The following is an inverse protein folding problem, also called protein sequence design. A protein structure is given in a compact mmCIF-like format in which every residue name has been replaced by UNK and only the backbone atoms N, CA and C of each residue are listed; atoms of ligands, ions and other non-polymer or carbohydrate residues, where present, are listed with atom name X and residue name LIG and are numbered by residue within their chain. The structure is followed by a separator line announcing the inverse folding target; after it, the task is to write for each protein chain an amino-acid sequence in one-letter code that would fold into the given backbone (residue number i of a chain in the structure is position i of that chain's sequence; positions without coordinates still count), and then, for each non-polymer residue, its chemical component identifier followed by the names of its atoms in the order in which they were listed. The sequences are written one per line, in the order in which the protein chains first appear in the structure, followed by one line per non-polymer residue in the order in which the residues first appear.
data_IF_549122741633
#
_entry.id   IF_549122741633
#
_cell.length_a   1.000
_cell.length_b   1.000
_cell.length_c   1.000
_cell.angle_alpha   90.00
_cell.angle_beta   90.00
_cell.angle_gamma   90.00
#
_symmetry.space_group_name_H-M   'P 1'
#
loop_
_entity.id
_entity.type
_entity.pdbx_description
1 polymer ?
#
# COMPACT_ATOMS: atom_id res chain seq x y z
N UNK A 1 -25.18 -15.76 66.18
CA UNK A 1 -24.32 -14.67 67.17
C UNK A 1 -23.61 -15.20 67.88
N UNK A 2 -22.08 -14.48 67.68
CA UNK A 2 -21.61 -13.66 67.58
C UNK A 2 -19.91 -13.99 67.48
N UNK A 3 -18.84 -13.05 67.05
CA UNK A 3 -18.76 -11.86 66.93
C UNK A 3 -17.77 -11.87 65.92
N UNK A 4 -17.64 -10.85 64.97
CA UNK A 4 -16.80 -10.47 63.85
C UNK A 4 -15.61 -9.34 65.14
N UNK A 5 -14.71 -9.24 63.90
CA UNK A 5 -13.72 -8.04 64.71
C UNK A 5 -12.33 -8.51 65.62
N UNK A 6 -11.18 -9.21 65.24
CA UNK A 6 -9.87 -8.77 65.37
C UNK A 6 -9.22 -9.10 64.26
N UNK A 7 -8.25 -8.51 63.55
CA UNK A 7 -7.36 -8.31 62.77
C UNK A 7 -6.65 -7.88 61.40
N UNK A 8 -7.33 -6.64 61.39
CA UNK A 8 -6.90 -5.52 60.61
C UNK A 8 -5.33 -5.23 60.95
N UNK A 9 -4.49 -5.67 59.99
CA UNK A 9 -3.09 -5.24 59.55
C UNK A 9 -1.95 -6.66 59.31
N UNK A 10 -2.07 -6.41 57.76
CA UNK A 10 -0.91 -6.62 57.45
C UNK A 10 -0.88 -6.07 56.16
N UNK A 11 -0.39 -4.94 55.11
CA UNK A 11 0.22 -4.64 54.12
C UNK A 11 -1.22 -4.84 52.95
N UNK A 12 -2.08 -3.64 52.80
CA UNK A 12 -1.32 -2.64 51.67
C UNK A 12 -0.72 -2.91 51.35
N UNK A 13 -0.57 -3.35 50.63
CA UNK A 13 0.08 -3.33 48.87
C UNK A 13 -0.57 -2.53 47.66
N UNK A 14 -0.62 -1.35 47.60
CA UNK A 14 -1.10 -0.53 46.71
C UNK A 14 -1.28 -1.09 45.45
N UNK A 15 -2.32 -1.26 44.90
CA UNK A 15 -2.58 -1.32 43.53
C UNK A 15 -3.21 -0.14 42.79
N UNK A 16 -1.89 1.39 43.18
CA UNK A 16 -2.16 2.28 42.61
C UNK A 16 -1.61 2.53 41.20
N UNK A 17 -2.45 1.48 40.43
CA UNK A 17 -2.39 2.06 39.06
C UNK A 17 -3.70 2.12 38.84
N UNK A 18 -4.46 3.85 38.26
CA UNK A 18 -5.13 4.31 37.81
C UNK A 18 -4.61 4.00 36.17
N UNK A 19 -4.42 3.04 35.77
CA UNK A 19 -4.26 2.36 34.30
C UNK A 19 -5.31 3.28 33.70
N UNK A 20 -5.44 4.50 33.33
CA UNK A 20 -6.12 5.13 32.49
C UNK A 20 -5.78 4.46 30.88
N UNK A 21 -6.54 3.74 30.25
CA UNK A 21 -6.06 3.11 28.78
C UNK A 21 -7.21 3.84 28.26
N UNK A 22 -6.28 5.50 27.23
CA UNK A 22 -6.60 6.20 26.32
C UNK A 22 -7.14 5.53 24.92
N UNK A 23 -8.01 5.15 24.74
CA UNK A 23 -8.28 4.48 22.87
C UNK A 23 -8.46 5.78 22.37
N UNK A 24 -7.71 6.41 21.42
CA UNK A 24 -8.15 7.27 20.14
C UNK A 24 -8.01 6.87 19.11
N UNK A 25 -9.18 6.88 18.36
CA UNK A 25 -9.69 5.74 17.14
C UNK A 25 -9.99 6.86 16.25
N UNK A 26 -9.75 7.05 14.93
CA UNK A 26 -9.82 7.47 13.87
C UNK A 26 -10.30 6.68 12.72
N UNK A 27 -11.55 6.94 12.48
CA UNK A 27 -12.10 6.31 10.86
C UNK A 27 -11.91 7.29 9.94
N UNK A 28 -11.79 6.76 8.57
CA UNK A 28 -11.83 7.36 7.40
C UNK A 28 -12.40 6.24 6.34
N UNK A 29 -12.69 6.70 5.21
CA UNK A 29 -13.07 5.95 4.09
C UNK A 29 -12.34 5.05 3.48
N UNK A 30 -12.22 3.88 3.22
CA UNK A 30 -11.74 2.87 2.43
C UNK A 30 -11.98 3.12 1.33
N UNK A 31 -10.89 3.77 0.73
CA UNK A 31 -10.68 3.88 -1.31
C UNK A 31 -10.30 2.31 -1.64
N UNK A 32 -11.26 2.10 -2.86
CA UNK A 32 -10.62 0.74 -3.17
C UNK A 32 -10.34 1.34 -4.71
N UNK A 33 -9.02 0.87 -5.36
CA UNK A 33 -8.54 -0.07 -4.66
C UNK A 33 -7.39 0.74 -4.18
N UNK A 34 -6.23 0.30 -2.76
CA UNK A 34 -5.38 1.45 -2.03
C UNK A 34 -4.25 1.64 -2.55
N UNK A 35 -4.18 0.79 -4.07
CA UNK A 35 -3.07 1.08 -5.09
C UNK A 35 -2.61 1.49 -6.20
N UNK A 36 -4.09 2.68 -6.11
CA UNK A 36 -3.72 3.94 -7.12
C UNK A 36 -3.77 3.15 -8.78
N UNK A 37 -2.09 3.14 -9.10
CA UNK A 37 -1.59 3.52 -10.15
C UNK A 37 -0.61 1.95 -10.97
N UNK A 38 -0.18 2.53 -9.74
CA UNK A 38 1.17 0.72 -10.06
C UNK A 38 1.67 0.34 -8.67
N UNK A 39 1.80 -1.27 -9.31
CA UNK A 39 2.55 -1.73 -7.98
C UNK A 39 3.69 -2.74 -8.83
N UNK A 40 5.04 -2.33 -7.89
CA UNK A 40 6.26 -3.08 -8.56
C UNK A 40 6.51 -4.18 -7.74
N UNK A 41 6.58 -5.61 -8.35
CA UNK A 41 6.41 -6.69 -7.20
C UNK A 41 7.62 -7.46 -7.00
N UNK A 42 8.59 -7.13 -6.24
CA UNK A 42 9.92 -7.91 -5.95
C UNK A 42 9.85 -9.34 -5.84
N UNK A 43 10.70 -9.90 -6.73
CA UNK A 43 10.96 -11.48 -7.04
C UNK A 43 10.76 -11.63 -5.46
N UNK A 44 11.11 -11.39 -4.86
CA UNK A 44 11.17 -12.00 -2.86
C UNK A 44 9.78 -11.28 -2.25
N UNK A 45 8.81 -10.37 -3.00
CA UNK A 45 7.99 -10.00 -2.27
C UNK A 45 7.06 -10.78 -1.40
N UNK A 46 6.56 -10.51 -0.42
CA UNK A 46 5.56 -11.62 0.63
C UNK A 46 4.55 -11.41 -0.56
N UNK A 47 4.10 -10.67 -1.52
CA UNK A 47 3.18 -11.49 -2.70
C UNK A 47 3.36 -11.35 -3.72
N UNK A 48 3.38 -12.57 -4.31
CA UNK A 48 4.00 -12.67 -6.06
C UNK A 48 2.93 -12.29 -6.98
N UNK A 49 3.80 -11.90 -8.29
CA UNK A 49 2.72 -10.94 -8.88
C UNK A 49 1.46 -11.92 -9.09
N UNK A 50 0.98 -13.23 -9.56
CA UNK A 50 -0.26 -13.76 -9.02
C UNK A 50 -0.81 -13.27 -8.02
N UNK A 51 -1.03 -13.40 -7.05
CA UNK A 51 -1.20 -12.64 -5.91
C UNK A 51 -1.57 -11.45 -5.80
N UNK A 52 -1.20 -10.34 -6.16
CA UNK A 52 -1.32 -9.68 -6.82
C UNK A 52 -2.44 -8.93 -7.60
N UNK A 53 -2.12 -9.55 -9.11
CA UNK A 53 -3.11 -10.21 -9.91
C UNK A 53 -4.68 -10.15 -9.65
N UNK A 54 -4.74 -11.25 -8.25
CA UNK A 54 -6.23 -11.63 -8.21
C UNK A 54 -6.55 -10.75 -7.18
N UNK A 55 -5.78 -10.11 -6.58
CA UNK A 55 -6.10 -9.08 -5.27
C UNK A 55 -6.75 -7.68 -6.25
N UNK A 56 -5.74 -7.11 -7.19
CA UNK A 56 -6.28 -6.23 -8.10
C UNK A 56 -7.61 -6.52 -8.65
N UNK A 57 -7.60 -7.53 -9.08
CA UNK A 57 -9.11 -8.21 -9.86
C UNK A 57 -10.19 -8.48 -8.87
N UNK A 58 -10.48 -8.43 -8.13
CA UNK A 58 -11.46 -8.42 -7.00
C UNK A 58 -11.87 -7.23 -6.73
N UNK A 59 -10.68 -6.67 -6.25
CA UNK A 59 -11.23 -5.20 -5.77
C UNK A 59 -11.42 -4.02 -6.70
N UNK A 60 -10.78 -4.04 -8.39
CA UNK A 60 -11.46 -3.21 -9.37
C UNK A 60 -11.13 -4.37 -10.76
N UNK A 61 -12.03 -5.00 -11.34
CA UNK A 61 -12.30 -5.85 -12.52
C UNK A 61 -11.76 -5.17 -13.57
N UNK A 62 -10.64 -6.02 -14.28
CA UNK A 62 -10.31 -5.34 -15.77
C UNK A 62 -9.74 -3.76 -15.60
N UNK A 63 -9.46 -3.70 -14.64
CA UNK A 63 -8.52 -2.22 -14.59
C UNK A 63 -7.10 -2.27 -14.60
N UNK A 64 -6.39 -3.54 -14.30
CA UNK A 64 -5.05 -3.48 -14.07
C UNK A 64 -4.79 -4.63 -15.06
N UNK A 65 -3.43 -4.16 -15.34
CA UNK A 65 -2.45 -5.18 -16.21
C UNK A 65 -1.15 -6.08 -15.84
N UNK A 66 -1.28 -7.17 -16.14
CA UNK A 66 0.36 -7.74 -14.99
C UNK A 66 1.29 -7.86 -15.74
N UNK A 67 2.43 -7.02 -15.90
CA UNK A 67 3.57 -6.87 -16.86
C UNK A 67 4.72 -7.74 -15.97
N UNK A 68 4.83 -8.77 -16.59
CA UNK A 68 5.94 -9.60 -16.47
C UNK A 68 6.91 -8.82 -16.78
N UNK A 69 8.18 -8.76 -15.78
CA UNK A 69 9.32 -7.84 -16.32
C UNK A 69 10.70 -8.74 -15.84
N UNK A 70 12.14 -8.69 -16.91
CA UNK A 70 13.49 -9.18 -16.88
C UNK A 70 13.86 -7.91 -15.91
N UNK A 71 13.97 -8.03 -14.95
CA UNK A 71 15.08 -7.22 -13.44
C UNK A 71 15.88 -7.45 -12.68
N UNK A 72 16.54 -7.34 -12.26
CA UNK A 72 17.81 -8.17 -10.86
C UNK A 72 16.94 -8.56 -9.92
N UNK A 73 16.08 -7.22 -9.75
CA UNK A 73 15.18 -7.12 -7.94
C UNK A 73 13.60 -7.26 -8.33
N UNK A 74 13.04 -7.42 -9.36
CA UNK A 74 11.57 -7.44 -9.69
C UNK A 74 11.04 -8.15 -10.44
N UNK A 75 9.93 -8.54 -10.30
CA UNK A 75 9.69 -9.63 -11.05
C UNK A 75 8.35 -9.29 -12.07
N UNK A 76 7.69 -8.51 -11.47
CA UNK A 76 6.05 -8.16 -12.20
C UNK A 76 6.25 -6.45 -11.81
N UNK A 77 5.55 -5.89 -12.95
CA UNK A 77 5.08 -4.71 -12.67
C UNK A 77 3.39 -5.10 -12.55
N UNK A 78 2.56 -4.54 -11.86
CA UNK A 78 1.00 -4.42 -12.03
C UNK A 78 0.44 -2.74 -12.33
N UNK A 79 -0.11 -2.64 -13.71
CA UNK A 79 -0.13 -1.01 -13.72
C UNK A 79 -1.87 -1.10 -14.51
N UNK A 80 -2.20 0.27 -13.90
CA UNK A 80 -3.40 0.36 -14.26
C UNK A 80 -3.77 0.40 -15.80
N UNK A 81 -4.55 -0.19 -16.61
CA UNK A 81 -4.79 -0.33 -18.02
C UNK A 81 -4.85 1.40 -18.38
N UNK A 82 -5.41 2.48 -17.84
CA UNK A 82 -5.48 3.43 -18.38
C UNK A 82 -4.19 4.51 -18.24
N UNK A 83 -3.03 4.40 -18.03
CA UNK A 83 -1.94 4.27 -18.19
C UNK A 83 -1.42 3.90 -19.38
N UNK A 84 -1.30 2.78 -19.78
CA UNK A 84 -1.22 2.22 -20.79
C UNK A 84 -2.27 2.62 -22.40
N UNK A 85 -3.11 3.07 -22.10
CA UNK A 85 -3.94 3.75 -22.59
C UNK A 85 -3.65 5.74 -23.67
N UNK A 86 -2.81 5.92 -22.13
CA UNK A 86 -2.02 7.07 -22.57
C UNK A 86 -0.94 7.45 -23.03
N UNK A 87 0.34 6.29 -22.75
CA UNK A 87 1.57 6.33 -22.99
C UNK A 87 2.02 4.87 -23.30
N UNK A 88 2.99 4.30 -24.60
CA UNK A 88 2.85 2.93 -24.75
C UNK A 88 3.75 2.16 -23.42
N UNK A 89 3.67 0.98 -23.35
CA UNK A 89 3.98 0.07 -22.29
C UNK A 89 5.50 0.25 -22.26
N UNK A 90 6.61 0.36 -23.30
CA UNK A 90 7.90 -0.09 -22.87
C UNK A 90 8.18 1.37 -22.06
N UNK A 91 7.53 2.61 -23.00
CA UNK A 91 8.37 3.64 -22.28
C UNK A 91 7.51 3.93 -20.99
N UNK A 92 6.62 3.39 -20.48
CA UNK A 92 6.06 3.42 -19.05
C UNK A 92 6.74 2.90 -18.14
N UNK A 93 7.35 1.70 -18.86
CA UNK A 93 8.14 0.85 -17.84
C UNK A 93 9.52 0.80 -17.89
N UNK A 94 10.03 1.90 -18.22
CA UNK A 94 11.17 1.91 -18.91
C UNK A 94 11.37 3.71 -17.80
N UNK A 95 10.28 4.12 -17.68
CA UNK A 95 10.39 5.21 -16.74
C UNK A 95 10.03 5.22 -15.16
N UNK A 96 9.36 3.64 -15.14
CA UNK A 96 9.06 3.01 -13.56
C UNK A 96 10.14 2.41 -13.40
N UNK A 97 10.84 1.78 -14.36
CA UNK A 97 12.11 1.36 -13.70
C UNK A 97 13.22 1.86 -13.61
N UNK A 98 13.46 3.08 -14.41
CA UNK A 98 14.98 4.05 -13.91
C UNK A 98 14.49 4.90 -12.52
N UNK A 99 13.74 4.78 -12.13
CA UNK A 99 13.38 5.16 -11.05
C UNK A 99 12.92 4.52 -9.73
N UNK A 100 12.38 3.77 -9.87
CA UNK A 100 12.14 2.17 -9.12
C UNK A 100 13.52 0.96 -8.89
N UNK A 101 14.04 0.76 -10.16
CA UNK A 101 15.81 0.66 -9.77
C UNK A 101 16.72 0.82 -8.74
N UNK A 102 16.50 2.05 -8.49
CA UNK A 102 17.21 3.00 -7.61
C UNK A 102 17.31 2.32 -6.05
N UNK A 103 15.40 2.36 -6.01
CA UNK A 103 15.09 2.42 -4.33
C UNK A 103 15.08 0.36 -4.31
N UNK A 104 15.27 -0.28 -5.29
CA UNK A 104 15.17 -1.96 -5.59
C UNK A 104 15.72 -2.37 -3.98
N UNK A 105 14.77 -3.57 -3.84
CA UNK A 105 14.82 -4.53 -3.36
C UNK A 105 14.20 -5.62 -3.21
N UNK A 106 14.65 -6.40 -3.65
CA UNK A 106 13.85 -7.93 -4.08
C UNK A 106 12.62 -8.64 -3.11
N UNK A 107 12.77 -7.94 -2.43
CA UNK A 107 11.97 -8.33 -0.63
C UNK A 107 10.60 -7.25 -0.68
N UNK A 108 10.52 -6.59 -1.87
CA UNK A 108 9.50 -5.31 -1.47
C UNK A 108 8.30 -5.17 -2.23
N UNK A 109 7.62 -4.94 -1.98
CA UNK A 109 6.14 -4.14 -2.68
C UNK A 109 6.34 -2.49 -2.83
N UNK A 110 6.10 -2.42 -3.79
CA UNK A 110 6.51 -1.01 -4.23
C UNK A 110 5.15 -0.20 -5.16
N UNK A 111 4.66 1.10 -4.08
CA UNK A 111 3.32 1.54 -4.64
C UNK A 111 3.92 3.02 -5.07
N UNK A 112 3.41 2.78 -6.84
CA UNK A 112 4.10 3.94 -7.49
C UNK A 112 2.60 4.70 -7.49
N UNK A 113 2.32 6.32 -7.91
CA UNK A 113 1.74 7.17 -8.58
C UNK A 113 2.17 7.52 -9.03
N UNK A 114 1.55 7.52 -10.31
CA UNK A 114 2.12 7.93 -11.75
C UNK A 114 0.72 9.42 -12.25
N UNK A 115 1.13 10.88 -11.98
CA UNK A 115 0.58 12.05 -12.73
C UNK A 115 0.69 12.34 -13.92
N UNK A 116 0.08 11.87 -15.38
CA UNK A 116 0.64 12.29 -16.20
C UNK A 116 -0.56 14.08 -16.41
N UNK A 117 0.09 15.08 -17.10
CA UNK A 117 -0.81 16.05 -17.38
C UNK A 117 0.16 16.62 -18.68
N UNK A 118 -1.44 16.78 -20.01
CA UNK A 118 -0.89 16.75 -20.86
C UNK A 118 -1.33 18.83 -21.31
N UNK A 119 -0.40 19.28 -21.47
CA UNK A 119 -0.52 20.60 -21.91
C UNK A 119 -0.70 20.76 -23.50
N UNK A 120 -1.67 21.39 -23.69
CA UNK A 120 -1.81 21.25 -25.34
C UNK A 120 -1.89 23.27 -25.44
N UNK A 121 -1.04 23.54 -26.68
CA UNK A 121 -1.03 25.35 -27.09
C UNK A 121 -1.05 24.98 -28.17
N UNK A 122 -2.14 25.77 -28.77
CA UNK A 122 -2.75 26.22 -30.17
C UNK A 122 -2.81 27.56 -30.52
N UNK A 123 -2.39 28.19 -31.45
CA UNK A 123 -2.26 29.35 -31.96
C UNK A 123 -2.91 29.66 -33.45
N UNK A 124 -3.78 30.01 -33.74
CA UNK A 124 -4.53 30.13 -34.88
C UNK A 124 -4.96 31.63 -35.21
N UNK A 125 -4.17 31.41 -36.50
CA UNK A 125 -4.19 32.35 -37.41
C UNK A 125 -5.82 32.94 -37.68
N UNK A 126 -6.25 33.67 -38.35
CA UNK A 126 -7.67 34.66 -38.51
C UNK A 126 -7.14 35.33 -39.95
#
# INVERSE_FOLDING_TARGET
MANDREGDRYLENRIEGNKKAEINMRFSEFEVPPMQDVLIVGKRAPIGPEAARRMVDILSPDQYEILKIEHDYFEAIVVRRSLLNMLPQEKLIAIIMDEGGKIANDSMIIRAQVNITLNVSRSIDL
#
